data_IF_464606469407
#
_entry.id   IF_464606469407
#
_cell.length_a   1.000
_cell.length_b   1.000
_cell.length_c   1.000
_cell.angle_alpha   90.00
_cell.angle_beta   90.00
_cell.angle_gamma   90.00
#
_symmetry.space_group_name_H-M   'P 1'
#
loop_
_entity.id
_entity.type
_entity.pdbx_description
1 polymer ?
#
# COMPACT_ATOMS: atom_id res chain seq x y z
N UNK A 1 5.90 16.10 -3.45
CA UNK A 1 4.78 15.38 -3.09
C UNK A 1 3.98 16.69 -2.72
N UNK A 2 2.73 16.70 -2.81
CA UNK A 2 2.02 17.75 -2.59
C UNK A 2 1.51 17.62 -1.25
N UNK A 3 1.90 18.85 -0.88
CA UNK A 3 2.19 19.44 1.07
C UNK A 3 0.84 19.13 1.67
N UNK A 4 0.18 18.57 0.81
CA UNK A 4 -1.06 18.81 2.12
C UNK A 4 -2.09 18.09 3.23
N UNK A 5 -0.75 17.38 3.93
CA UNK A 5 -0.68 16.22 5.00
C UNK A 5 -0.02 16.79 5.78
N UNK A 6 0.87 18.45 6.06
CA UNK A 6 2.12 17.74 6.86
C UNK A 6 1.72 19.88 7.31
N UNK A 7 1.13 20.42 6.63
CA UNK A 7 0.65 21.75 7.53
C UNK A 7 0.26 21.67 9.32
N UNK A 8 0.78 22.09 9.69
CA UNK A 8 0.23 22.27 11.08
C UNK A 8 -0.94 22.88 11.41
N UNK A 9 -1.99 22.16 11.04
CA UNK A 9 -3.13 22.65 11.58
C UNK A 9 -4.08 22.29 12.90
N UNK A 10 -4.86 23.01 13.55
CA UNK A 10 -5.71 21.94 14.33
C UNK A 10 -6.37 20.98 13.69
N UNK A 11 -6.48 19.72 14.84
CA UNK A 11 -7.37 18.41 14.60
C UNK A 11 -8.21 18.68 14.27
N UNK A 12 -9.23 19.48 14.37
CA UNK A 12 -10.37 19.56 14.37
C UNK A 12 -10.50 20.57 12.90
N UNK A 13 -9.88 21.19 12.47
CA UNK A 13 -9.63 21.58 11.09
C UNK A 13 -8.79 20.38 9.86
N UNK A 14 -8.27 19.69 10.55
CA UNK A 14 -7.83 18.48 9.66
C UNK A 14 -8.45 17.61 9.37
N UNK A 15 -9.83 17.42 10.63
CA UNK A 15 -10.06 16.67 10.43
C UNK A 15 -11.40 16.82 9.51
N UNK A 16 -11.73 17.92 9.75
CA UNK A 16 -12.68 18.69 8.58
C UNK A 16 -12.56 18.92 6.78
N UNK A 17 -11.35 19.38 7.16
CA UNK A 17 -9.92 19.22 5.43
C UNK A 17 -10.39 17.95 4.93
N UNK A 18 -9.97 16.61 5.58
CA UNK A 18 -9.96 15.36 5.16
C UNK A 18 -11.60 15.16 4.91
N UNK A 19 -12.47 15.39 5.47
CA UNK A 19 -13.44 14.71 5.58
C UNK A 19 -14.22 15.48 3.58
N UNK A 20 -14.01 16.89 3.79
CA UNK A 20 -14.57 17.80 2.44
C UNK A 20 -13.50 17.05 1.52
N UNK A 21 -12.27 16.20 1.47
CA UNK A 21 -11.84 15.78 0.15
C UNK A 21 -11.97 14.20 0.00
N UNK A 22 -12.76 13.92 1.29
CA UNK A 22 -13.16 12.50 0.83
C UNK A 22 -14.22 12.54 -0.11
N UNK A 23 -15.40 13.60 0.14
CA UNK A 23 -16.59 13.80 -0.40
C UNK A 23 -16.56 14.46 -1.60
N UNK A 24 -15.44 15.57 -2.14
CA UNK A 24 -15.21 16.21 -2.90
C UNK A 24 -14.43 15.05 -4.21
N UNK A 25 -13.52 14.86 -3.88
CA UNK A 25 -12.58 13.64 -4.94
C UNK A 25 -13.17 12.47 -5.05
N UNK A 26 -13.78 12.36 -5.79
CA UNK A 26 -14.50 11.41 -6.75
C UNK A 26 -13.66 10.54 -7.67
N UNK A 27 -13.43 9.18 -7.72
CA UNK A 27 -13.03 8.45 -8.92
C UNK A 27 -14.26 8.73 -10.05
N UNK A 28 -13.80 8.75 -11.47
CA UNK A 28 -14.22 9.27 -12.28
C UNK A 28 -15.12 7.83 -12.79
N UNK A 29 -16.45 7.65 -13.59
CA UNK A 29 -17.83 7.15 -13.71
C UNK A 29 -16.53 5.34 -13.87
N UNK A 30 -16.04 5.44 -15.02
CA UNK A 30 -15.06 4.39 -15.58
C UNK A 30 -14.38 3.82 -14.42
N UNK A 31 -13.52 4.38 -13.22
CA UNK A 31 -12.90 3.75 -12.55
C UNK A 31 -13.72 3.29 -11.19
N UNK A 32 -14.76 3.80 -10.75
CA UNK A 32 -16.17 3.26 -10.17
C UNK A 32 -16.12 2.03 -10.98
N UNK A 33 -17.11 1.81 -11.99
CA UNK A 33 -16.97 0.84 -12.12
C UNK A 33 -16.09 -0.51 -12.26
N UNK A 34 -14.77 -0.04 -12.66
CA UNK A 34 -13.81 -1.22 -12.87
C UNK A 34 -13.51 -1.60 -11.49
N UNK A 35 -13.45 -0.84 -10.25
CA UNK A 35 -13.61 -0.79 -9.01
C UNK A 35 -14.92 -1.57 -8.37
N UNK A 36 -16.19 -1.60 -9.21
CA UNK A 36 -17.10 -2.11 -8.34
C UNK A 36 -17.19 -3.82 -8.82
N UNK A 37 -16.73 -3.58 -10.11
CA UNK A 37 -16.34 -5.16 -10.88
C UNK A 37 -15.41 -5.66 -10.45
N UNK A 38 -14.11 -5.54 -9.17
CA UNK A 38 -13.38 -5.76 -9.00
C UNK A 38 -13.64 -6.02 -7.54
N UNK A 39 -14.16 -5.24 -6.64
CA UNK A 39 -14.70 -5.69 -4.99
C UNK A 39 -15.89 -6.98 -5.26
N UNK A 40 -16.70 -6.81 -6.48
CA UNK A 40 -17.90 -7.92 -6.68
C UNK A 40 -17.32 -9.16 -6.85
N UNK A 41 -15.76 -9.23 -7.33
CA UNK A 41 -15.13 -10.51 -7.68
C UNK A 41 -14.84 -11.09 -6.54
N UNK A 42 -13.84 -9.96 -5.55
CA UNK A 42 -13.13 -10.68 -4.37
C UNK A 42 -13.69 -10.96 -3.32
N UNK A 43 -15.65 -10.05 -2.88
CA UNK A 43 -15.64 -10.32 -1.80
C UNK A 43 -17.29 -11.74 -2.03
N UNK A 44 -16.85 -12.06 -3.62
CA UNK A 44 -17.98 -13.07 -4.44
C UNK A 44 -19.32 -13.05 -3.76
N UNK A 45 -19.75 -11.84 -3.47
CA UNK A 45 -20.95 -11.45 -2.84
C UNK A 45 -21.65 -9.52 -2.92
N UNK A 46 -22.17 -9.15 -3.24
CA UNK A 46 -22.97 -7.88 -3.07
C UNK A 46 -24.10 -7.37 -2.61
N UNK A 47 -24.22 -8.08 -1.36
CA UNK A 47 -25.58 -7.53 -0.63
C UNK A 47 -25.38 -6.25 0.17
N UNK A 48 -24.29 -6.38 0.81
CA UNK A 48 -23.61 -5.18 1.81
C UNK A 48 -23.03 -3.79 0.50
N UNK A 49 -23.92 -2.64 0.57
CA UNK A 49 -23.49 -1.86 0.15
C UNK A 49 -22.92 -0.88 1.51
N UNK A 50 -21.39 -1.01 2.05
CA UNK A 50 -21.12 0.07 3.37
C UNK A 50 -21.33 1.51 2.40
N UNK A 51 -21.35 2.56 3.50
CA UNK A 51 -21.41 3.86 3.08
C UNK A 51 -19.74 3.97 2.43
N UNK A 52 -18.92 3.46 3.03
CA UNK A 52 -17.93 3.24 2.40
C UNK A 52 -17.87 3.23 0.52
N UNK A 53 -18.60 1.78 0.55
CA UNK A 53 -18.47 1.54 -0.97
C UNK A 53 -19.64 2.63 -1.53
N UNK A 54 -20.86 3.05 -1.57
CA UNK A 54 -21.47 4.13 -2.01
C UNK A 54 -20.63 5.60 -2.62
N UNK A 55 -19.72 5.34 -0.96
CA UNK A 55 -18.96 7.19 -1.20
C UNK A 55 -18.04 6.48 -2.54
N UNK A 56 -17.10 5.46 -2.83
CA UNK A 56 -16.37 5.31 -3.69
C UNK A 56 -16.85 5.09 -4.62
N UNK A 57 -17.62 4.43 -4.60
CA UNK A 57 -18.11 3.10 -6.19
C UNK A 57 -19.52 3.45 -6.56
N UNK A 58 -19.63 4.57 -6.26
CA UNK A 58 -21.41 5.38 -6.30
C UNK A 58 -22.22 4.47 -6.86
N UNK A 59 -23.14 4.61 -7.79
CA UNK A 59 -24.44 4.18 -8.51
C UNK A 59 -24.02 1.94 -8.87
N UNK A 60 -23.10 2.10 -9.54
CA UNK A 60 -21.65 1.32 -10.34
C UNK A 60 -22.02 -0.41 -9.85
N UNK A 61 -22.48 -0.27 -8.50
CA UNK A 61 -22.43 -1.44 -7.60
C UNK A 61 -23.89 -1.68 -7.64
N UNK A 62 -24.66 -1.19 -8.05
CA UNK A 62 -26.62 -1.57 -7.73
C UNK A 62 -27.13 -2.30 -8.64
N UNK A 63 -26.15 -2.68 -9.86
CA UNK A 63 -26.68 -3.42 -10.90
C UNK A 63 -27.05 -5.02 -11.35
N UNK A 64 -26.46 -5.60 -10.38
CA UNK A 64 -26.47 -7.11 -10.70
C UNK A 64 -27.44 -7.43 -9.08
N UNK A 65 -27.70 -8.66 -9.42
CA UNK A 65 -28.72 -9.38 -8.20
C UNK A 65 -28.46 -11.39 -8.53
N UNK A 66 -27.11 -11.30 -8.21
CA UNK A 66 -26.33 -12.65 -7.28
C UNK A 66 -27.54 -13.24 -6.15
N UNK A 67 -28.50 -14.04 -6.23
CA UNK A 67 -29.06 -14.79 -5.09
C UNK A 67 -28.36 -15.38 -4.73
N UNK A 68 -26.99 -15.49 -3.97
CA UNK A 68 -26.56 -15.94 -3.08
C UNK A 68 -26.82 -16.18 -1.59
N UNK A 69 -27.10 -17.65 -0.65
CA UNK A 69 -27.26 -17.48 0.23
C UNK A 69 -26.05 -17.76 1.25
N UNK A 70 -24.55 -17.35 0.36
CA UNK A 70 -23.34 -17.18 1.41
C UNK A 70 -22.50 -16.14 2.10
N UNK A 71 -22.37 -15.62 2.94
CA UNK A 71 -21.79 -14.75 3.49
C UNK A 71 -20.87 -14.13 2.70
N UNK A 72 -20.80 -12.78 2.73
CA UNK A 72 -19.85 -12.42 2.08
C UNK A 72 -18.43 -12.53 2.34
N UNK A 73 -17.20 -12.19 1.44
CA UNK A 73 -15.79 -13.16 1.56
C UNK A 73 -15.16 -11.59 2.29
N UNK A 74 -14.63 -11.83 3.44
CA UNK A 74 -14.02 -10.52 4.13
C UNK A 74 -12.60 -10.70 3.39
N UNK A 75 -12.07 -9.78 2.92
CA UNK A 75 -10.42 -9.88 2.01
C UNK A 75 -9.79 -8.58 3.16
N UNK A 76 -8.19 -8.54 3.42
CA UNK A 76 -7.81 -7.52 3.95
C UNK A 76 -6.87 -6.62 2.42
N UNK A 77 -6.97 -5.46 2.29
CA UNK A 77 -6.46 -4.86 1.67
C UNK A 77 -5.05 -4.66 2.09
N UNK A 78 -4.23 -4.87 1.35
CA UNK A 78 -2.55 -4.48 1.47
C UNK A 78 -1.88 -3.93 0.67
N UNK A 79 -1.40 -2.87 1.07
CA UNK A 79 -0.35 -1.82 -0.19
C UNK A 79 0.87 -2.10 0.49
N UNK A 80 1.73 -2.70 -0.56
CA UNK A 80 3.12 -2.49 -0.23
C UNK A 80 3.79 -1.84 -0.70
N UNK A 81 4.60 -0.76 0.01
CA UNK A 81 5.26 0.22 -0.75
C UNK A 81 6.47 -0.61 -0.77
N UNK A 82 6.83 -1.22 -1.43
CA UNK A 82 8.55 -1.57 -1.59
C UNK A 82 8.88 -1.67 -3.08
N UNK A 83 8.39 -0.50 -3.77
CA UNK A 83 8.85 -0.77 -5.46
C UNK A 83 10.63 -0.07 -5.29
N UNK A 84 11.54 -0.28 -6.22
CA UNK A 84 12.81 0.10 -6.34
C UNK A 84 12.58 1.54 -6.17
N UNK A 85 12.35 2.34 -6.53
CA UNK A 85 12.27 3.70 -6.88
C UNK A 85 12.00 4.50 -5.31
N UNK A 86 11.01 3.50 -4.24
CA UNK A 86 10.68 3.57 -3.09
C UNK A 86 12.40 3.02 -2.21
N UNK A 87 12.50 1.83 -1.79
CA UNK A 87 13.70 1.12 -1.99
C UNK A 87 14.99 2.00 -1.79
N UNK A 88 14.89 2.82 -3.46
CA UNK A 88 16.33 3.48 -3.21
C UNK A 88 16.01 4.67 -2.74
N UNK A 89 15.08 5.54 -2.70
CA UNK A 89 14.91 6.75 -2.05
C UNK A 89 15.11 6.95 -0.10
N UNK A 90 14.04 5.65 0.10
CA UNK A 90 14.48 5.55 1.39
C UNK A 90 16.11 5.62 2.23
N UNK A 91 17.05 5.01 1.60
CA UNK A 91 18.53 5.03 2.07
C UNK A 91 18.49 4.06 3.04
N UNK A 92 17.42 2.83 3.21
CA UNK A 92 17.24 1.56 4.54
C UNK A 92 18.00 0.61 3.93
N UNK A 93 18.50 -0.04 4.78
CA UNK A 93 19.31 -1.39 4.70
C UNK A 93 18.28 -2.63 4.53
N UNK A 94 18.00 -3.19 3.49
CA UNK A 94 16.78 -4.31 3.39
C UNK A 94 17.50 -5.58 3.73
N UNK A 95 18.79 -6.14 4.12
CA UNK A 95 19.33 -7.48 4.46
C UNK A 95 20.01 -7.49 3.34
N UNK A 96 20.28 -7.12 2.34
CA UNK A 96 20.62 -7.62 0.49
C UNK A 96 22.29 -7.49 0.74
N UNK A 97 22.97 -6.77 1.81
CA UNK A 97 24.38 -6.80 1.87
C UNK A 97 24.56 -6.33 0.95
N UNK A 98 26.14 -6.20 0.55
CA UNK A 98 26.58 -5.09 -0.87
C UNK A 98 25.94 -5.51 -1.94
N UNK A 99 25.80 -5.98 -2.35
CA UNK A 99 25.38 -6.00 -4.10
C UNK A 99 23.91 -5.14 -3.72
N UNK A 100 23.26 -5.81 -2.90
CA UNK A 100 21.96 -4.75 -2.48
C UNK A 100 22.61 -3.34 -2.63
N UNK A 101 23.00 -3.02 -1.49
CA UNK A 101 23.56 -1.17 -1.28
C UNK A 101 24.38 -0.50 -2.81
N UNK A 102 25.07 -1.63 -3.45
CA UNK A 102 25.74 -1.00 -4.96
C UNK A 102 24.61 -0.81 -5.67
N UNK A 103 23.55 -1.79 -5.93
CA UNK A 103 22.67 -1.48 -7.00
C UNK A 103 21.54 -0.31 -6.37
N UNK A 104 21.34 -0.38 -5.31
CA UNK A 104 20.02 1.25 -4.60
C UNK A 104 20.96 2.24 -4.98
N UNK A 105 22.60 1.97 -4.91
CA UNK A 105 23.22 3.39 -5.03
C UNK A 105 23.25 3.52 -6.45
N UNK A 106 23.49 2.49 -7.51
CA UNK A 106 23.40 3.14 -9.00
C UNK A 106 22.33 3.75 -9.37
N UNK A 107 20.94 3.46 -8.68
CA UNK A 107 19.92 3.51 -8.91
C UNK A 107 19.49 5.18 -8.11
N UNK A 108 19.78 5.61 -7.08
CA UNK A 108 19.71 6.87 -6.83
C UNK A 108 20.88 7.71 -7.33
N UNK A 109 21.98 7.24 -8.13
CA UNK A 109 22.68 8.30 -9.24
C UNK A 109 22.21 9.02 -10.27
N UNK A 110 21.40 7.60 -10.93
CA UNK A 110 20.50 7.89 -12.13
C UNK A 110 19.46 8.49 -11.83
N UNK A 111 18.42 8.08 -10.74
CA UNK A 111 17.21 8.35 -10.69
C UNK A 111 16.86 9.79 -9.54
N UNK A 112 17.71 10.20 -8.41
CA UNK A 112 17.58 10.90 -7.64
C UNK A 112 19.35 11.50 -7.22
N UNK A 113 19.43 11.98 -8.65
CA UNK A 113 20.48 13.39 -8.45
C UNK A 113 20.13 14.50 -7.25
N UNK A 114 19.63 15.01 -6.83
CA UNK A 114 18.82 16.20 -5.90
C UNK A 114 19.04 15.67 -4.79
N UNK A 115 18.47 14.82 -4.39
CA UNK A 115 18.46 13.64 -3.28
C UNK A 115 19.94 13.95 -2.37
N UNK A 116 21.23 13.07 -3.46
CA UNK A 116 21.99 12.82 -3.34
C UNK A 116 22.83 13.92 -2.83
N UNK A 117 22.79 15.43 -3.62
CA UNK A 117 23.44 16.77 -3.73
C UNK A 117 22.43 16.97 -2.08
N UNK A 118 21.50 16.83 -1.84
CA UNK A 118 21.08 17.09 -0.42
C UNK A 118 22.00 16.22 1.10
N UNK A 119 22.01 14.83 0.43
CA UNK A 119 22.54 14.32 1.47
C UNK A 119 24.03 14.94 1.73
N UNK A 120 24.71 15.31 0.61
CA UNK A 120 25.86 15.91 0.96
C UNK A 120 25.68 16.81 1.63
N UNK A 121 24.97 18.26 1.90
CA UNK A 121 25.00 19.51 2.76
C UNK A 121 24.41 18.79 4.12
N UNK A 122 23.38 17.69 4.64
CA UNK A 122 22.96 17.17 5.44
C UNK A 122 23.51 16.92 6.46
N UNK A 123 23.21 16.59 7.81
CA UNK A 123 24.36 15.10 8.79
C UNK A 123 23.58 14.11 8.09
N UNK A 124 25.07 12.91 8.13
CA UNK A 124 24.78 11.83 7.86
C UNK A 124 23.58 11.10 9.55
N UNK A 125 22.67 10.19 8.40
CA UNK A 125 21.25 9.91 9.40
C UNK A 125 21.96 8.35 8.84
N UNK A 126 21.99 7.72 10.29
CA UNK A 126 21.94 6.12 10.10
C UNK A 126 21.05 5.49 9.87
N UNK A 127 21.64 4.00 8.52
CA UNK A 127 19.76 3.45 8.78
C UNK A 127 19.05 2.68 9.85
N UNK A 128 20.08 2.43 10.95
CA UNK A 128 18.97 1.97 11.93
C UNK A 128 17.93 3.28 13.15
N UNK A 129 18.44 4.79 12.65
CA UNK A 129 17.70 5.39 13.16
C UNK A 129 16.44 5.50 12.16
N UNK A 130 16.78 5.98 10.75
CA UNK A 130 16.09 6.05 10.07
C UNK A 130 14.90 5.16 9.86
N UNK A 131 15.46 3.39 10.11
CA UNK A 131 14.36 2.68 10.80
C UNK A 131 13.49 2.65 12.24
N UNK A 132 14.14 2.90 13.09
CA UNK A 132 13.59 3.51 14.68
C UNK A 132 12.60 4.67 14.50
N UNK A 133 12.74 5.34 13.22
CA UNK A 133 11.87 6.48 13.21
C UNK A 133 11.06 6.55 12.31
N UNK A 134 10.89 5.24 11.51
CA UNK A 134 9.91 5.00 10.79
C UNK A 134 9.82 4.99 9.56
N UNK A 135 10.59 5.67 8.36
CA UNK A 135 11.13 6.45 7.51
C UNK A 135 11.16 4.76 6.37
N UNK A 136 11.51 4.06 6.77
CA UNK A 136 11.72 2.67 5.99
C UNK A 136 10.61 2.30 5.68
N UNK A 137 10.58 1.76 4.52
CA UNK A 137 9.04 0.58 4.35
C UNK A 137 9.38 -0.63 4.61
N UNK A 138 8.43 -1.37 4.69
CA UNK A 138 8.36 -3.04 5.46
C UNK A 138 8.61 -3.26 4.45
N UNK A 139 9.80 -4.84 4.59
CA UNK A 139 9.82 -5.35 3.22
C UNK A 139 8.52 -6.60 3.60
N UNK A 140 8.50 -7.27 2.32
CA UNK A 140 7.25 -8.24 2.11
C UNK A 140 7.36 -9.12 3.72
N UNK A 141 9.26 -10.09 3.69
CA UNK A 141 9.07 -10.64 5.07
C UNK A 141 8.84 -9.84 6.18
N UNK A 142 9.08 -8.82 6.05
CA UNK A 142 8.52 -8.09 8.00
C UNK A 142 7.38 -7.76 7.74
N UNK A 143 6.39 -7.20 6.54
CA UNK A 143 5.03 -7.58 6.42
C UNK A 143 4.34 -8.55 6.74
N UNK A 144 4.96 -9.77 6.19
CA UNK A 144 4.03 -11.05 7.10
C UNK A 144 4.01 -11.37 8.12
N UNK A 145 5.55 -11.25 8.32
CA UNK A 145 5.54 -10.88 10.02
C UNK A 145 4.45 -10.34 10.76
N UNK A 146 4.19 -8.98 10.72
CA UNK A 146 2.86 -8.05 11.25
C UNK A 146 1.80 -9.17 11.01
N UNK A 147 1.30 -8.91 9.76
CA UNK A 147 -0.15 -9.71 9.89
C UNK A 147 -0.16 -11.52 10.17
N UNK A 148 0.74 -11.72 10.36
CA UNK A 148 0.63 -13.24 11.27
C UNK A 148 0.63 -12.96 12.79
N UNK A 149 1.40 -11.58 13.27
CA UNK A 149 0.98 -11.17 14.78
C UNK A 149 -0.05 -11.12 14.87
N UNK A 150 -0.61 -9.94 14.10
CA UNK A 150 -2.17 -9.36 14.11
C UNK A 150 -3.14 -10.65 13.89
N UNK A 151 -2.82 -11.78 14.08
CA UNK A 151 -3.77 -12.67 14.13
C UNK A 151 -3.96 -13.38 12.76
N UNK A 152 -4.01 -12.66 11.57
CA UNK A 152 -4.27 -13.44 10.12
C UNK A 152 -3.81 -14.49 9.89
N UNK A 153 -4.57 -15.22 9.44
CA UNK A 153 -4.69 -16.76 9.35
C UNK A 153 -4.49 -17.29 7.93
N UNK A 154 -4.03 -18.35 7.70
CA UNK A 154 -3.63 -18.44 5.69
C UNK A 154 -4.48 -18.43 5.59
N UNK A 155 -5.65 -19.14 5.69
CA UNK A 155 -6.61 -18.76 5.04
C UNK A 155 -7.40 -17.16 4.73
N UNK A 156 -6.67 -16.19 4.88
CA UNK A 156 -7.16 -14.82 5.41
C UNK A 156 -6.88 -14.53 3.21
N UNK A 157 -8.11 -14.08 2.67
CA UNK A 157 -7.94 -13.26 1.39
C UNK A 157 -7.14 -11.90 1.31
N UNK A 158 -6.09 -12.02 0.37
CA UNK A 158 -5.22 -10.58 0.93
C UNK A 158 -5.82 -9.91 -0.78
N UNK A 159 -6.11 -9.07 -0.57
CA UNK A 159 -5.61 -8.26 -2.20
C UNK A 159 -4.73 -7.22 -2.04
N UNK A 160 -3.82 -7.23 -3.04
CA UNK A 160 -2.40 -7.06 -2.31
C UNK A 160 -2.45 -5.54 -3.68
N UNK A 161 -2.33 -4.23 -2.91
CA UNK A 161 -2.27 -3.04 -4.13
C UNK A 161 -0.71 -2.96 -4.49
N UNK A 162 -0.30 -2.52 -5.37
CA UNK A 162 1.03 -2.41 -5.70
C UNK A 162 1.91 -2.58 -7.03
N UNK A 163 2.94 -2.40 -7.72
CA UNK A 163 3.24 -2.46 -8.86
C UNK A 163 4.52 -3.36 -8.65
N UNK A 164 5.28 -3.67 -9.28
CA UNK A 164 6.35 -4.52 -9.19
C UNK A 164 7.70 -4.42 -7.76
N UNK A 165 6.92 -5.53 -6.80
CA UNK A 165 7.67 -5.28 -5.65
C UNK A 165 9.94 -5.57 -5.72
N UNK A 166 10.32 -4.57 -5.57
CA UNK A 166 11.57 -4.38 -5.42
C UNK A 166 12.19 -5.97 -5.16
N UNK A 167 13.26 -7.12 -6.04
CA UNK A 167 13.51 -8.31 -5.65
C UNK A 167 12.53 -8.92 -5.83
N UNK A 168 11.18 -8.75 -6.65
CA UNK A 168 10.21 -9.67 -7.29
C UNK A 168 9.85 -10.89 -6.33
N UNK A 169 9.40 -12.41 -7.19
CA UNK A 169 9.16 -13.43 -6.28
C UNK A 169 10.11 -13.79 -5.12
N UNK A 170 11.44 -13.43 -5.22
CA UNK A 170 12.40 -13.84 -4.42
C UNK A 170 12.01 -13.01 -2.86
N UNK A 171 11.48 -12.11 -2.80
CA UNK A 171 10.98 -11.33 -1.43
C UNK A 171 9.88 -11.62 -1.62
N UNK A 172 8.94 -11.74 -2.55
CA UNK A 172 7.79 -12.09 -1.94
C UNK A 172 7.30 -13.21 -1.19
N UNK A 173 8.19 -14.22 -1.86
CA UNK A 173 7.91 -15.83 -1.62
C UNK A 173 6.96 -15.84 -0.16
N UNK A 174 8.05 -15.08 1.08
CA UNK A 174 6.86 -15.82 2.29
C UNK A 174 5.97 -15.14 2.55
N UNK A 175 5.33 -14.11 2.47
CA UNK A 175 4.24 -13.55 2.14
C UNK A 175 3.23 -14.64 0.94
N UNK A 176 3.29 -14.83 -0.14
CA UNK A 176 2.62 -15.77 -0.72
C UNK A 176 2.58 -16.81 -0.21
N UNK A 177 3.72 -17.84 0.49
CA UNK A 177 3.59 -19.16 1.38
C UNK A 177 2.70 -18.98 2.23
N UNK A 178 3.07 -18.04 3.09
CA UNK A 178 1.82 -17.67 4.42
C UNK A 178 0.55 -17.65 4.12
N UNK A 179 0.22 -16.86 2.92
CA UNK A 179 -1.57 -16.54 2.70
C UNK A 179 -1.36 -16.70 1.34
N UNK A 180 -1.68 -17.76 0.70
CA UNK A 180 -1.99 -18.63 -0.24
C UNK A 180 -2.84 -17.99 -1.68
N UNK A 181 -3.85 -17.33 -0.54
CA UNK A 181 -5.15 -16.70 -0.97
C UNK A 181 -5.08 -15.17 -1.34
N UNK A 182 -3.69 -14.77 -1.68
CA UNK A 182 -3.32 -13.68 -2.01
C UNK A 182 -3.57 -13.09 -3.77
N UNK A 183 -4.32 -12.29 -4.41
CA UNK A 183 -4.67 -11.50 -5.78
C UNK A 183 -4.19 -9.98 -5.31
N UNK A 184 -3.01 -9.95 -7.13
CA UNK A 184 -2.78 -8.92 -7.29
C UNK A 184 -3.26 -8.46 -8.47
#
# INVERSE_FOLDING_TARGET
GNRLGFDPLPFDVQRLRCKCNFHALKFTPKIQEAGSLLVKRIRRFEKSKSRLDEALLGESMAKDSFKGDEEPLKYLALHLRFEEDMVAYSLCDFGGGETERKELQAYREDHFPLLLKRLKKSKPVSTEELRKTGKCPLTPEEATLVLAGLGFKRGTYIYLAGSQIYGGSSRMLPLTTLYPNLVA
#
